data_IF_119830791892
#
_entry.id   IF_119830791892
#
_cell.length_a   1.000
_cell.length_b   1.000
_cell.length_c   1.000
_cell.angle_alpha   90.00
_cell.angle_beta   90.00
_cell.angle_gamma   90.00
#
_symmetry.space_group_name_H-M   'P 1'
#
loop_
_entity.id
_entity.type
_entity.pdbx_description
1 polymer ?
#
# COMPACT_ATOMS: atom_id res chain seq x y z
N UNK A 1 -26.53 11.42 2.01
CA UNK A 1 -26.60 9.87 1.36
C UNK A 1 -24.99 9.90 0.50
N UNK A 2 -24.20 8.87 0.81
CA UNK A 2 -23.16 8.78 0.02
C UNK A 2 -23.33 8.29 -1.17
N UNK A 3 -22.22 8.53 -2.63
CA UNK A 3 -22.79 8.21 -3.19
C UNK A 3 -21.71 7.99 -3.97
N UNK A 4 -22.25 6.58 -3.86
CA UNK A 4 -21.04 5.08 -3.58
C UNK A 4 -20.36 4.60 -4.95
N UNK A 5 -21.45 5.40 -6.07
CA UNK A 5 -20.58 4.81 -7.45
C UNK A 5 -19.72 6.26 -7.58
N UNK A 6 -20.01 7.18 -7.03
CA UNK A 6 -18.79 8.31 -7.24
C UNK A 6 -17.53 8.54 -6.46
N UNK A 7 -17.66 7.72 -5.34
CA UNK A 7 -17.05 7.18 -4.47
C UNK A 7 -15.68 6.81 -4.78
N UNK A 8 -16.31 5.32 -5.64
CA UNK A 8 -15.99 4.10 -6.45
C UNK A 8 -14.93 4.90 -7.58
N UNK A 9 -15.79 5.92 -8.86
CA UNK A 9 -14.95 6.23 -9.53
C UNK A 9 -13.98 7.05 -9.42
N UNK A 10 -14.00 7.88 -8.18
CA UNK A 10 -12.89 8.74 -7.88
C UNK A 10 -11.52 8.43 -6.74
N UNK A 11 -11.70 7.11 -6.37
CA UNK A 11 -10.87 6.77 -5.18
C UNK A 11 -10.37 5.34 -5.72
N UNK A 12 -10.81 4.34 -6.35
CA UNK A 12 -10.53 3.02 -7.00
C UNK A 12 -8.84 3.46 -7.21
N UNK A 13 -8.47 4.02 -8.22
CA UNK A 13 -7.54 3.99 -8.86
C UNK A 13 -6.31 4.53 -8.17
N UNK A 14 -6.55 5.32 -6.71
CA UNK A 14 -5.87 5.83 -5.48
C UNK A 14 -5.82 4.67 -4.83
N UNK A 15 -6.84 4.13 -4.40
CA UNK A 15 -6.63 2.81 -3.71
C UNK A 15 -5.85 1.79 -4.59
N UNK A 16 -5.85 1.17 -5.34
CA UNK A 16 -5.41 0.19 -6.43
C UNK A 16 -3.81 1.00 -6.09
N UNK A 17 -3.90 1.86 -6.56
CA UNK A 17 -1.77 2.12 -6.39
C UNK A 17 -1.54 1.87 -5.03
N UNK A 18 -2.34 2.50 -3.60
CA UNK A 18 -1.80 2.31 -2.67
C UNK A 18 -1.66 0.94 -2.21
N UNK A 19 -2.81 0.10 -2.59
CA UNK A 19 -2.71 -1.64 -2.25
C UNK A 19 -1.58 -1.78 -2.67
N UNK A 20 -0.88 -1.85 -4.21
CA UNK A 20 0.23 -2.20 -5.26
C UNK A 20 1.53 -2.13 -4.64
N UNK A 21 1.45 -0.60 -3.96
CA UNK A 21 3.00 0.09 -3.71
C UNK A 21 3.15 -0.55 -2.40
N UNK A 22 1.97 -1.14 -1.76
CA UNK A 22 1.90 -1.35 -0.25
C UNK A 22 2.74 -2.99 -0.12
N UNK A 23 1.77 -3.68 -1.46
CA UNK A 23 2.08 -5.26 -1.26
C UNK A 23 3.25 -6.10 -2.39
N UNK A 24 3.15 -4.91 -3.37
CA UNK A 24 3.87 -4.99 -4.67
C UNK A 24 3.49 -6.58 -5.24
N UNK A 25 2.44 -6.58 -5.39
CA UNK A 25 1.62 -7.58 -5.80
C UNK A 25 0.26 -7.14 -6.22
N UNK A 26 0.17 -7.57 -7.70
CA UNK A 26 -1.12 -7.00 -8.71
C UNK A 26 -2.21 -7.67 -7.83
N UNK A 27 -2.14 -9.20 -7.92
CA UNK A 27 -3.83 -9.73 -7.61
C UNK A 27 -3.97 -9.52 -6.49
N UNK A 28 -2.89 -9.23 -5.02
CA UNK A 28 -3.67 -8.90 -4.13
C UNK A 28 -4.06 -7.50 -3.82
N UNK A 29 -3.40 -6.69 -4.77
CA UNK A 29 -3.78 -5.39 -4.67
C UNK A 29 -5.78 -4.64 -5.35
N UNK A 30 -5.69 -5.94 -6.54
CA UNK A 30 -7.53 -6.11 -6.88
C UNK A 30 -7.98 -6.26 -5.95
N UNK A 31 -7.61 -7.54 -4.84
CA UNK A 31 -8.43 -8.56 -3.96
C UNK A 31 -8.76 -7.31 -2.47
N UNK A 32 -7.89 -6.52 -2.20
CA UNK A 32 -7.32 -5.19 -0.96
C UNK A 32 -8.76 -4.06 -2.01
N UNK A 33 -8.37 -3.89 -3.05
CA UNK A 33 -9.48 -2.57 -3.44
C UNK A 33 -10.61 -2.98 -3.21
N UNK A 34 -11.11 -4.74 -4.37
CA UNK A 34 -12.34 -4.93 -4.14
C UNK A 34 -13.20 -4.73 -2.27
N UNK A 35 -12.25 -5.44 -1.81
CA UNK A 35 -12.71 -5.76 -0.86
C UNK A 35 -12.96 -4.44 0.49
N UNK A 36 -12.14 -3.01 0.13
CA UNK A 36 -11.82 -2.44 0.82
C UNK A 36 -13.36 -1.65 0.73
N UNK A 37 -14.04 -1.29 -1.10
CA UNK A 37 -14.95 -0.66 -1.03
C UNK A 37 -16.26 -1.32 -0.65
N UNK A 38 -15.95 -2.86 -0.96
CA UNK A 38 -17.14 -3.75 0.11
C UNK A 38 -17.58 -3.24 1.37
N UNK A 39 -16.63 -3.34 1.67
CA UNK A 39 -16.19 -2.60 3.71
C UNK A 39 -16.99 -1.37 3.73
N UNK A 40 -16.79 -0.11 3.15
CA UNK A 40 -16.89 0.97 2.82
C UNK A 40 -18.61 0.75 2.92
N UNK A 41 -19.00 0.21 1.62
CA UNK A 41 -19.97 -0.02 1.38
C UNK A 41 -21.08 -0.74 2.66
N UNK A 42 -20.83 -1.81 3.31
CA UNK A 42 -21.60 -2.25 4.54
C UNK A 42 -21.17 -0.78 5.28
N UNK A 43 -20.35 -0.58 5.74
CA UNK A 43 -20.36 0.82 6.72
C UNK A 43 -20.67 2.41 6.26
N UNK A 44 -21.35 2.30 4.77
CA UNK A 44 -21.62 3.44 4.32
C UNK A 44 -22.32 4.64 5.07
N UNK A 45 -23.21 4.79 6.00
CA UNK A 45 -23.93 5.36 7.26
C UNK A 45 -22.45 5.86 8.25
N UNK A 46 -21.97 5.40 8.27
CA UNK A 46 -20.54 5.78 9.52
C UNK A 46 -19.43 6.27 8.98
N UNK A 47 -19.52 6.63 7.51
CA UNK A 47 -18.34 7.33 6.90
C UNK A 47 -18.20 8.51 6.88
N UNK A 48 -17.60 9.47 7.16
CA UNK A 48 -16.90 11.08 7.29
C UNK A 48 -16.56 10.85 6.36
N UNK A 49 -17.52 12.24 5.34
CA UNK A 49 -16.46 11.94 3.42
C UNK A 49 -15.57 13.16 4.08
N UNK A 50 -15.31 14.04 4.70
CA UNK A 50 -14.40 14.96 4.91
C UNK A 50 -12.76 14.39 4.89
N UNK A 51 -12.58 12.74 4.82
CA UNK A 51 -11.68 11.82 5.50
C UNK A 51 -11.65 11.05 4.71
N UNK A 52 -12.39 10.70 3.66
CA UNK A 52 -12.80 9.35 2.95
C UNK A 52 -11.90 8.83 2.35
N UNK A 53 -10.82 9.54 2.04
CA UNK A 53 -9.26 8.72 1.81
C UNK A 53 -8.49 7.97 2.36
N UNK A 54 -8.45 9.13 3.38
CA UNK A 54 -7.51 8.45 5.06
C UNK A 54 -8.43 6.97 5.04
N UNK A 55 -9.78 6.90 5.23
CA UNK A 55 -10.69 5.84 5.88
C UNK A 55 -10.19 4.89 4.62
N UNK A 56 -10.45 4.98 3.57
CA UNK A 56 -9.69 4.13 2.58
C UNK A 56 -8.89 3.19 2.96
N UNK A 57 -7.62 4.03 2.97
CA UNK A 57 -6.43 3.34 3.28
C UNK A 57 -6.19 2.81 4.11
N UNK A 58 -7.31 3.20 5.26
CA UNK A 58 -6.23 2.89 6.88
C UNK A 58 -7.30 1.06 6.69
N UNK A 59 -8.57 1.33 5.97
CA UNK A 59 -8.86 -0.73 5.64
C UNK A 59 -8.26 -0.93 4.76
N UNK A 60 -7.54 -0.60 3.55
CA UNK A 60 -6.71 -0.82 2.86
C UNK A 60 -5.24 -2.04 3.50
N UNK A 61 -4.66 -0.82 3.93
CA UNK A 61 -3.80 -1.65 4.89
C UNK A 61 -4.14 -2.44 5.95
N UNK A 62 -5.35 -2.20 6.58
CA UNK A 62 -5.54 -3.75 7.41
C UNK A 62 -5.93 -4.71 6.99
N UNK A 63 -6.62 -4.73 5.44
CA UNK A 63 -6.30 -5.73 4.62
C UNK A 63 -5.32 -6.47 4.55
N UNK A 64 -4.18 -5.21 3.96
CA UNK A 64 -2.72 -5.91 3.86
C UNK A 64 -2.48 -6.89 4.90
N UNK A 65 -2.65 -6.25 6.00
CA UNK A 65 -2.01 -6.91 6.89
C UNK A 65 -2.41 -8.22 7.38
N UNK A 66 -3.38 -8.25 7.10
CA UNK A 66 -4.36 -9.40 7.74
C UNK A 66 -4.05 -10.66 6.22
N UNK A 67 -3.98 -10.39 5.31
CA UNK A 67 -3.50 -10.76 4.21
C UNK A 67 -2.03 -12.08 4.20
N UNK A 68 -1.06 -10.34 4.66
CA UNK A 68 0.10 -11.18 5.10
C UNK A 68 0.61 -12.13 6.59
N UNK A 69 -0.82 -11.88 7.37
CA UNK A 69 -0.43 -12.82 8.56
C UNK A 69 -1.32 -14.29 8.22
N UNK A 70 -2.39 -14.43 7.23
CA UNK A 70 -2.63 -15.27 6.70
C UNK A 70 -1.89 -16.05 5.88
N UNK A 71 -1.23 -15.45 4.72
CA UNK A 71 0.01 -16.13 4.32
C UNK A 71 1.12 -16.73 4.92
N UNK A 72 1.45 -16.47 5.76
CA UNK A 72 2.71 -16.42 6.89
C UNK A 72 1.60 -18.02 7.78
N UNK A 73 0.86 -17.55 8.12
CA UNK A 73 0.09 -18.92 8.77
C UNK A 73 0.48 -20.09 7.64
N UNK A 74 -0.10 -20.27 6.52
CA UNK A 74 -0.46 -21.12 5.34
C UNK A 74 0.87 -21.52 5.03
N UNK A 75 1.64 -20.68 5.04
CA UNK A 75 3.67 -20.94 5.13
C UNK A 75 3.97 -22.11 6.35
N UNK A 76 3.24 -21.92 7.14
CA UNK A 76 3.83 -22.53 8.37
C UNK A 76 2.97 -24.32 8.59
N UNK A 77 1.89 -24.21 7.76
CA UNK A 77 0.99 -25.30 7.93
C UNK A 77 1.04 -25.95 6.45
N UNK A 78 1.68 -25.23 5.25
CA UNK A 78 1.92 -25.60 3.86
C UNK A 78 3.31 -25.88 3.75
N UNK A 79 3.91 -27.03 4.11
CA UNK A 79 5.07 -26.82 4.22
C UNK A 79 5.97 -27.55 2.76
N UNK A 80 4.93 -27.66 1.69
CA UNK A 80 4.88 -28.44 0.55
C UNK A 80 4.44 -27.97 -0.55
N UNK A 81 4.43 -26.38 -0.26
CA UNK A 81 3.76 -25.40 -1.25
C UNK A 81 5.08 -23.87 -1.49
N UNK A 82 6.11 -24.98 -2.36
CA UNK A 82 7.14 -23.91 -3.02
C UNK A 82 6.14 -22.82 -3.98
N UNK A 83 5.45 -22.97 -4.18
CA UNK A 83 4.73 -21.69 -5.23
C UNK A 83 5.17 -20.49 -5.08
N UNK A 84 6.01 -19.74 -4.82
CA UNK A 84 6.23 -18.72 -5.10
C UNK A 84 5.62 -18.46 -6.63
N UNK A 85 4.70 -18.15 -7.39
CA UNK A 85 4.58 -18.07 -8.05
C UNK A 85 5.47 -16.39 -8.79
N UNK A 86 6.21 -16.15 -9.00
CA UNK A 86 6.68 -14.87 -9.81
C UNK A 86 5.29 -14.07 -10.34
N UNK A 87 5.05 -12.90 -10.22
CA UNK A 87 4.08 -12.52 -10.62
C UNK A 87 4.47 -12.23 -11.99
N UNK A 88 3.71 -12.27 -12.84
CA UNK A 88 3.76 -12.32 -14.50
C UNK A 88 5.00 -11.13 -14.52
N UNK A 89 6.07 -11.27 -15.40
CA UNK A 89 7.17 -10.64 -15.72
C UNK A 89 6.88 -10.22 -16.95
N UNK A 90 6.38 -8.68 -16.74
CA UNK A 90 5.68 -8.10 -18.27
C UNK A 90 6.96 -7.33 -18.96
N UNK A 91 7.47 -8.06 -19.71
CA UNK A 91 8.24 -7.25 -20.39
C UNK A 91 7.83 -6.09 -21.07
N UNK A 92 7.34 -5.03 -20.66
CA UNK A 92 6.97 -3.85 -21.50
C UNK A 92 8.33 -2.55 -20.69
N UNK A 93 8.77 -1.59 -21.25
CA UNK A 93 10.12 -1.09 -20.24
C UNK A 93 9.62 0.02 -19.76
N UNK A 94 8.28 0.57 -19.75
CA UNK A 94 7.64 1.01 -18.54
C UNK A 94 7.01 0.08 -16.95
N UNK A 95 6.94 -0.84 -17.39
CA UNK A 95 6.92 -1.99 -16.17
C UNK A 95 7.77 -2.14 -15.63
N UNK A 96 8.94 -2.34 -16.52
CA UNK A 96 10.30 -2.58 -15.92
C UNK A 96 10.48 -1.78 -14.50
N UNK A 97 10.32 -0.46 -14.97
CA UNK A 97 10.60 0.76 -14.13
C UNK A 97 9.67 0.78 -13.08
N UNK A 98 8.29 0.64 -13.05
CA UNK A 98 7.69 0.27 -12.21
C UNK A 98 8.14 -1.17 -11.06
N UNK A 99 8.15 -2.22 -12.09
CA UNK A 99 8.78 -3.21 -11.23
C UNK A 99 10.00 -3.14 -9.52
N UNK A 100 10.67 -2.15 -10.17
CA UNK A 100 12.02 -1.45 -9.92
C UNK A 100 11.32 -0.77 -8.30
N UNK A 101 10.48 -0.38 -9.20
CA UNK A 101 9.85 1.10 -7.57
C UNK A 101 9.26 -0.06 -6.70
N UNK A 102 8.48 -0.87 -7.11
CA UNK A 102 7.70 -1.61 -6.43
C UNK A 102 8.85 -2.53 -5.45
N UNK A 103 9.49 -2.57 -6.15
CA UNK A 103 10.59 -3.59 -5.36
C UNK A 103 11.48 -2.79 -4.19
N UNK A 104 11.63 -1.60 -4.32
CA UNK A 104 12.41 -0.84 -3.68
C UNK A 104 11.91 -0.32 -2.43
N UNK A 105 10.30 -0.29 -2.38
CA UNK A 105 9.38 -0.14 -1.99
C UNK A 105 9.15 -1.67 -0.73
N UNK A 106 9.38 -2.66 -1.37
CA UNK A 106 9.45 -3.74 -0.02
C UNK A 106 10.30 -3.71 0.40
N UNK A 107 11.71 -3.11 0.26
CA UNK A 107 12.79 -3.11 1.56
C UNK A 107 12.80 -2.29 2.50
N UNK A 108 11.31 -1.76 2.31
CA UNK A 108 11.18 -0.45 3.57
C UNK A 108 10.30 -1.54 4.56
N UNK A 109 10.87 -1.35 5.49
CA UNK A 109 9.72 -1.64 7.06
C UNK A 109 8.28 -0.82 6.54
N UNK A 110 7.09 -1.94 7.10
CA UNK A 110 5.79 -1.67 6.35
C UNK A 110 5.41 -0.76 6.79
N UNK A 111 5.48 0.01 8.18
CA UNK A 111 5.01 1.36 8.79
C UNK A 111 5.33 2.43 7.72
N UNK A 112 6.97 2.17 7.77
CA UNK A 112 7.58 3.00 6.89
C UNK A 112 7.16 3.60 5.66
N UNK A 113 6.78 2.72 4.96
CA UNK A 113 6.12 2.03 3.58
C UNK A 113 4.99 2.47 3.69
N UNK A 114 4.05 2.37 4.58
CA UNK A 114 2.36 2.70 4.24
C UNK A 114 2.42 4.45 4.96
N UNK A 115 3.23 4.96 5.94
CA UNK A 115 3.34 6.23 6.05
C UNK A 115 3.94 6.99 4.90
N UNK A 116 4.93 6.78 3.95
CA UNK A 116 5.16 7.37 2.80
C UNK A 116 3.95 7.42 1.95
N UNK A 117 3.78 6.13 1.83
CA UNK A 117 2.25 6.04 0.20
C UNK A 117 0.81 6.82 1.15
N UNK A 118 0.37 7.04 2.27
CA UNK A 118 -0.52 7.99 2.61
C UNK A 118 0.22 9.05 2.31
N UNK A 119 1.23 9.79 3.19
CA UNK A 119 1.91 11.00 2.42
C UNK A 119 1.57 11.26 0.63
N UNK A 120 1.70 10.24 -0.09
CA UNK A 120 2.01 10.67 -1.50
C UNK A 120 0.51 10.97 -1.82
N UNK A 121 -0.37 10.18 -1.45
CA UNK A 121 -1.68 10.35 -1.39
C UNK A 121 -2.41 12.35 -0.77
N UNK A 122 -1.19 12.73 -0.46
CA UNK A 122 -1.80 13.97 0.04
C UNK A 122 -2.42 14.14 1.79
N UNK A 123 -2.23 12.83 2.24
CA UNK A 123 -2.62 12.92 3.58
C UNK A 123 -1.75 13.85 4.55
N UNK A 124 -2.77 14.26 5.44
CA UNK A 124 -1.66 15.12 6.82
C UNK A 124 -0.71 14.09 7.72
N UNK A 125 0.01 14.66 8.38
CA UNK A 125 0.85 13.96 9.23
C UNK A 125 -0.08 13.29 10.16
N UNK A 126 -1.02 14.13 10.80
CA UNK A 126 -2.40 13.79 11.73
C UNK A 126 -2.93 12.83 11.61
N UNK A 127 -3.35 12.89 10.09
CA UNK A 127 -4.12 11.93 9.63
C UNK A 127 -3.01 10.36 9.61
N UNK A 128 -2.03 10.48 9.14
CA UNK A 128 -1.08 9.35 9.26
C UNK A 128 -0.83 8.81 10.52
N UNK A 129 -0.61 9.90 11.44
CA UNK A 129 -0.22 9.53 12.86
C UNK A 129 -1.44 8.24 13.58
N UNK A 130 -2.69 9.22 13.09
CA UNK A 130 -4.13 8.52 13.59
C UNK A 130 -4.63 7.14 12.73
N UNK A 131 -4.12 7.02 11.46
CA UNK A 131 -3.89 5.83 10.83
C UNK A 131 -3.35 4.97 11.22
N UNK A 132 -1.88 5.16 11.71
CA UNK A 132 -1.32 4.22 12.09
C UNK A 132 -0.62 3.76 13.50
N UNK A 133 -1.53 4.80 14.30
CA UNK A 133 -1.46 4.66 15.86
C UNK A 133 -0.34 5.15 16.55
N UNK A 134 0.52 6.15 15.77
CA UNK A 134 1.94 6.54 16.40
C UNK A 134 1.39 8.64 16.84
N UNK A 135 2.38 8.65 17.12
CA UNK A 135 2.37 10.32 17.29
C UNK A 135 2.55 10.76 15.90
N UNK A 136 2.53 12.40 16.27
CA UNK A 136 2.90 12.85 15.00
C UNK A 136 4.21 12.89 14.48
N UNK A 137 5.41 13.10 15.48
CA UNK A 137 6.27 12.84 14.99
C UNK A 137 7.06 11.93 14.43
N UNK A 138 6.71 10.81 15.27
CA UNK A 138 6.64 9.02 14.33
C UNK A 138 6.60 9.21 13.30
N UNK A 139 5.09 9.89 13.04
CA UNK A 139 5.09 9.54 11.36
C UNK A 139 6.04 10.41 10.42
N UNK A 140 5.96 11.78 11.10
CA UNK A 140 7.22 12.75 10.38
C UNK A 140 8.12 11.78 9.89
N UNK A 141 9.10 10.79 10.97
CA UNK A 141 10.09 10.25 11.11
C UNK A 141 10.23 9.22 10.18
N UNK A 142 9.10 8.72 10.27
CA UNK A 142 8.85 7.20 9.23
C UNK A 142 9.17 7.55 7.91
N UNK A 143 8.17 8.82 7.59
CA UNK A 143 8.42 9.56 6.11
C UNK A 143 9.83 9.34 5.27
N UNK A 144 10.29 10.66 6.40
CA UNK A 144 11.62 10.80 6.35
C UNK A 144 12.55 9.29 5.75
N UNK A 145 12.55 8.66 6.96
CA UNK A 145 13.23 7.40 6.89
C UNK A 145 12.95 6.59 5.44
N UNK A 146 11.46 6.43 4.94
CA UNK A 146 11.66 5.85 3.66
C UNK A 146 12.40 6.85 2.76
N UNK A 147 12.04 8.10 2.42
CA UNK A 147 12.67 8.64 1.51
C UNK A 147 13.84 8.72 0.95
N UNK A 148 14.54 8.68 2.47
CA UNK A 148 16.07 8.34 2.60
C UNK A 148 16.53 6.91 1.99
N UNK A 149 15.89 5.78 2.40
CA UNK A 149 16.29 4.35 2.04
C UNK A 149 15.82 4.58 0.44
N UNK A 150 15.20 5.34 -0.39
CA UNK A 150 14.15 5.46 -1.58
C UNK A 150 15.55 5.96 -2.20
N UNK A 151 15.89 7.24 -1.75
CA UNK A 151 17.20 7.73 -2.50
C UNK A 151 18.20 6.95 -2.48
N UNK A 152 18.92 6.42 -1.91
CA UNK A 152 20.15 5.84 -1.53
C UNK A 152 19.71 4.43 -2.61
N UNK A 153 18.91 3.94 -2.16
CA UNK A 153 18.44 2.44 -3.32
C UNK A 153 18.65 3.13 -4.82
N UNK A 154 18.30 4.05 -5.04
CA UNK A 154 18.05 5.11 -6.44
C UNK A 154 19.45 5.88 -6.95
N UNK A 155 20.24 5.86 -5.93
CA UNK A 155 21.58 6.29 -6.20
C UNK A 155 22.76 5.12 -6.14
N UNK A 156 22.39 4.11 -5.72
CA UNK A 156 23.19 3.19 -5.72
C UNK A 156 22.80 2.10 -7.20
N UNK A 157 21.89 2.55 -7.90
CA UNK A 157 21.26 1.81 -9.29
C UNK A 157 22.22 2.42 -9.81
N UNK A 158 21.89 4.05 -9.68
CA UNK A 158 22.56 4.38 -11.00
C UNK A 158 24.66 4.03 -11.01
N UNK A 159 24.59 4.40 -9.83
CA UNK A 159 25.97 4.29 -10.08
C UNK A 159 26.63 2.59 -10.52
N UNK A 160 25.97 1.22 -10.38
CA UNK A 160 26.07 0.52 -11.04
C UNK A 160 25.59 0.02 -12.58
N UNK A 161 24.77 0.95 -13.04
CA UNK A 161 24.24 1.66 -14.73
C UNK A 161 25.84 2.46 -14.89
N UNK A 162 26.73 2.92 -14.56
CA UNK A 162 27.28 3.52 -14.87
C UNK A 162 28.87 2.90 -15.23
#
# INVERSE_FOLDING_TARGET
MIDFDGLYERHASSVYRFALSLSGNRAMAEDITSETFVRVWSARDRVDLATVIGYLMTIARHLYLEQVRGDQRRLVLDFDWADATPGPHTLAEGRAELDAVLTDLQTLAEPDRAALLMRVQDQTYEEIAAALRISVGAAKVKVHRARRKLAELRINREVKLS
#
